data_IF_459535102622
#
_entry.id   IF_459535102622
#
_cell.length_a   1.000
_cell.length_b   1.000
_cell.length_c   1.000
_cell.angle_alpha   90.00
_cell.angle_beta   90.00
_cell.angle_gamma   90.00
#
_symmetry.space_group_name_H-M   'P 1'
#
loop_
_entity.id
_entity.type
_entity.pdbx_description
1 polymer ?
#
# COMPACT_ATOMS: atom_id res chain seq x y z
N UNK A 1 15.39 -4.98 6.16
CA UNK A 1 13.88 -5.61 6.41
C UNK A 1 13.35 -5.39 7.51
N UNK A 2 12.63 -4.41 7.15
CA UNK A 2 11.33 -4.38 7.94
C UNK A 2 10.29 -5.58 8.19
N UNK A 3 10.83 -6.29 9.75
CA UNK A 3 10.26 -7.36 9.74
C UNK A 3 8.82 -7.17 10.32
N UNK A 4 8.00 -6.17 9.50
CA UNK A 4 6.88 -5.48 10.07
C UNK A 4 5.90 -6.92 9.42
N UNK A 5 4.91 -7.51 10.26
CA UNK A 5 4.37 -8.24 9.35
C UNK A 5 3.47 -8.30 8.01
N UNK A 6 4.08 -8.91 6.86
CA UNK A 6 3.57 -8.65 5.42
C UNK A 6 2.09 -8.44 5.67
N UNK A 7 1.20 -9.19 6.23
CA UNK A 7 0.16 -9.12 6.24
C UNK A 7 -0.82 -7.65 7.33
N UNK A 8 0.08 -6.82 8.16
CA UNK A 8 -0.23 -5.80 8.29
C UNK A 8 -0.18 -4.91 7.35
N UNK A 9 0.77 -4.72 6.79
CA UNK A 9 1.10 -3.78 5.16
C UNK A 9 0.08 -4.00 3.97
N UNK A 10 -0.33 -5.33 3.66
CA UNK A 10 -1.14 -5.49 2.41
C UNK A 10 -2.32 -5.65 2.92
N UNK A 11 -2.95 -5.84 4.28
CA UNK A 11 -4.41 -6.03 4.11
C UNK A 11 -4.81 -4.97 5.93
N UNK A 12 -4.38 -4.97 7.00
CA UNK A 12 -4.31 -3.96 7.67
C UNK A 12 -4.48 -2.46 7.20
N UNK A 13 -3.14 -1.99 6.17
CA UNK A 13 -3.08 -0.62 5.99
C UNK A 13 -3.96 -0.17 4.84
N UNK A 14 -4.07 -0.75 4.10
CA UNK A 14 -5.22 -0.55 3.09
C UNK A 14 -7.19 -0.40 3.78
N UNK A 15 -7.06 -1.43 4.54
CA UNK A 15 -8.02 -1.55 5.46
C UNK A 15 -8.45 -0.46 6.14
N UNK A 16 -7.54 0.79 6.90
CA UNK A 16 -7.14 2.04 7.38
C UNK A 16 -7.35 2.88 6.83
N UNK A 17 -6.70 3.06 5.71
CA UNK A 17 -7.14 4.14 4.42
C UNK A 17 -8.72 3.96 4.28
N UNK A 18 -9.09 2.97 4.04
CA UNK A 18 -10.27 2.31 3.36
C UNK A 18 -11.20 3.27 4.29
N UNK A 19 -11.07 3.14 5.63
CA UNK A 19 -11.67 3.29 6.95
C UNK A 19 -11.45 4.69 6.57
N UNK A 20 -10.27 5.32 7.09
CA UNK A 20 -10.23 6.49 7.38
C UNK A 20 -10.95 7.59 5.91
N UNK A 21 -11.75 7.18 4.97
CA UNK A 21 -11.38 7.75 3.32
C UNK A 21 -13.47 7.68 3.43
N UNK A 22 -13.77 6.43 3.88
CA UNK A 22 -15.64 6.39 4.37
C UNK A 22 -16.03 7.10 5.36
N UNK A 23 -14.97 7.06 6.10
CA UNK A 23 -15.47 7.83 7.29
C UNK A 23 -15.40 9.43 7.37
N UNK A 24 -13.80 10.19 7.05
CA UNK A 24 -14.26 11.08 6.20
C UNK A 24 -15.37 12.24 6.01
N UNK A 25 -15.87 11.71 4.09
CA UNK A 25 -17.60 12.25 4.64
C UNK A 25 -18.36 12.32 5.64
N UNK A 26 -18.45 11.25 6.36
CA UNK A 26 -19.52 11.10 7.04
C UNK A 26 -18.83 12.30 8.45
N UNK A 27 -17.90 12.29 8.43
CA UNK A 27 -17.23 13.14 9.70
C UNK A 27 -16.98 14.76 9.67
N UNK A 28 -16.95 15.32 8.15
CA UNK A 28 -16.76 16.37 7.91
C UNK A 28 -18.24 17.09 7.09
N UNK A 29 -19.60 16.44 7.33
CA UNK A 29 -20.74 16.70 6.74
C UNK A 29 -20.33 17.11 4.82
N UNK A 30 -19.92 16.43 4.33
CA UNK A 30 -19.12 17.14 2.83
C UNK A 30 -20.00 16.53 2.07
N UNK A 31 -21.08 17.14 1.46
CA UNK A 31 -22.36 16.42 0.56
C UNK A 31 -21.04 15.60 -0.77
N UNK A 32 -19.91 16.34 -0.67
CA UNK A 32 -18.84 15.40 -1.90
C UNK A 32 -18.81 13.76 -1.57
N UNK A 33 -19.44 13.28 -1.63
CA UNK A 33 -19.38 11.35 -1.55
C UNK A 33 -18.04 11.43 -2.49
N UNK A 34 -16.88 11.09 -1.94
CA UNK A 34 -16.05 10.69 -2.91
C UNK A 34 -16.47 9.84 -3.55
N UNK A 35 -16.34 9.56 -4.48
CA UNK A 35 -16.52 8.58 -5.49
C UNK A 35 -16.16 7.19 -5.61
N UNK A 36 -16.81 6.14 -5.81
CA UNK A 36 -15.97 4.87 -5.25
C UNK A 36 -14.78 5.01 -6.48
N UNK A 37 -14.99 5.41 -7.28
CA UNK A 37 -13.20 5.88 -8.09
C UNK A 37 -12.27 5.95 -7.92
N UNK A 38 -12.44 6.97 -6.57
CA UNK A 38 -11.12 7.75 -6.24
C UNK A 38 -10.68 7.16 -5.13
N UNK A 39 -11.58 6.35 -4.18
CA UNK A 39 -11.63 5.47 -3.26
C UNK A 39 -10.46 4.48 -3.64
N UNK A 40 -10.80 4.00 -4.99
CA UNK A 40 -10.21 2.47 -5.52
C UNK A 40 -9.23 2.99 -6.29
N UNK A 41 -8.64 4.60 -6.79
CA UNK A 41 -7.99 5.27 -7.29
C UNK A 41 -6.79 5.15 -5.98
N UNK A 42 -6.67 5.86 -4.87
CA UNK A 42 -5.98 5.46 -3.88
C UNK A 42 -5.61 4.08 -3.06
N UNK A 43 -6.52 3.30 -3.20
CA UNK A 43 -6.17 1.67 -2.75
C UNK A 43 -5.48 0.99 -3.88
N UNK A 44 -5.35 1.42 -5.22
CA UNK A 44 -4.58 0.95 -6.17
C UNK A 44 -3.36 1.77 -6.45
N UNK A 45 -3.03 2.84 -5.82
CA UNK A 45 -2.24 3.65 -5.70
C UNK A 45 -1.42 3.01 -5.00
N UNK A 46 -1.75 2.65 -3.73
CA UNK A 46 -0.93 2.19 -2.60
C UNK A 46 -0.62 1.01 -2.83
N UNK A 47 -1.06 0.24 -3.16
CA UNK A 47 -0.83 -1.13 -3.42
C UNK A 47 0.24 -1.23 -4.96
N UNK A 48 0.55 0.19 -5.58
CA UNK A 48 1.40 0.22 -6.90
C UNK A 48 2.99 0.66 -6.17
N UNK A 49 2.82 1.41 -5.23
CA UNK A 49 3.73 1.72 -4.49
C UNK A 49 4.26 0.26 -3.62
N UNK A 50 3.55 -0.05 -2.85
CA UNK A 50 3.82 -1.17 -1.92
C UNK A 50 4.36 -2.35 -2.61
N UNK A 51 3.83 -2.40 -3.74
CA UNK A 51 4.61 -3.68 -4.65
C UNK A 51 5.69 -2.87 -5.28
N UNK A 52 5.96 -2.07 -6.12
CA UNK A 52 7.20 -1.60 -6.29
C UNK A 52 8.59 -1.18 -5.41
N UNK A 53 7.66 -1.49 -3.87
CA UNK A 53 9.19 -1.43 -3.01
C UNK A 53 9.75 -3.11 -2.80
N UNK A 54 8.41 -4.00 -2.92
CA UNK A 54 9.17 -5.43 -2.47
C UNK A 54 9.51 -6.00 -3.72
N UNK A 55 9.27 -5.11 -5.12
CA UNK A 55 10.04 -5.67 -6.46
C UNK A 55 11.48 -5.45 -6.43
N UNK A 56 11.55 -3.89 -6.12
CA UNK A 56 12.80 -3.37 -5.40
C UNK A 56 13.70 -4.05 -4.18
N UNK A 57 13.25 -4.77 -3.74
CA UNK A 57 14.13 -5.51 -2.60
C UNK A 57 14.36 -6.97 -3.00
N UNK A 58 12.90 -7.53 -3.70
CA UNK A 58 13.44 -8.72 -4.04
C UNK A 58 14.43 -8.23 -5.45
N UNK A 59 14.67 -7.75 -6.14
CA UNK A 59 15.69 -6.97 -7.17
C UNK A 59 16.85 -7.25 -6.90
N UNK A 60 17.03 -6.31 -5.89
CA UNK A 60 18.41 -5.71 -4.61
C UNK A 60 18.77 -7.35 -4.59
N UNK A 61 18.03 -8.40 -3.38
CA UNK A 61 18.34 -9.22 -3.01
C UNK A 61 19.55 -10.28 -4.16
N UNK A 62 18.41 -10.64 -5.28
CA UNK A 62 19.10 -10.98 -6.57
C UNK A 62 20.70 -10.64 -6.48
N UNK A 63 20.87 -9.20 -6.89
CA UNK A 63 21.29 -8.64 -7.46
C UNK A 63 22.93 -9.57 -5.95
N UNK A 64 22.21 -8.77 -5.27
CA UNK A 64 23.35 -9.56 -4.38
C UNK A 64 23.78 -10.70 -3.71
N UNK A 65 23.34 -11.61 -4.25
CA UNK A 65 23.54 -12.80 -4.37
C UNK A 65 24.46 -13.27 -5.44
N UNK A 66 24.11 -12.67 -6.78
CA UNK A 66 25.29 -12.52 -7.72
C UNK A 66 26.25 -12.28 -7.85
N UNK A 67 26.69 -11.05 -6.64
CA UNK A 67 27.78 -10.85 -6.05
C UNK A 67 28.32 -11.24 -5.40
N UNK A 68 27.96 -12.05 -4.59
CA UNK A 68 28.59 -13.18 -3.63
C UNK A 68 29.45 -14.64 -3.95
N UNK A 69 28.77 -14.81 -5.44
CA UNK A 69 28.98 -16.36 -6.11
C UNK A 69 30.46 -16.10 -6.58
N UNK A 70 31.23 -15.05 -6.73
CA UNK A 70 32.82 -15.40 -7.17
C UNK A 70 33.95 -15.85 -6.42
#
# INVERSE_FOLDING_TARGET
MMKGNLTYYFIVNPLIIFLVYALSPILFDKEVYTSMKDAFGILTFYYVLMGGYYFIDILSEKIKKKSDGG
#
